data_IF_434036158309
#
_entry.id   IF_434036158309
#
_cell.length_a   1.000
_cell.length_b   1.000
_cell.length_c   1.000
_cell.angle_alpha   90.00
_cell.angle_beta   90.00
_cell.angle_gamma   90.00
#
_symmetry.space_group_name_H-M   'P 1'
#
loop_
_entity.id
_entity.type
_entity.pdbx_description
1 polymer ?
#
# COMPACT_ATOMS: atom_id res chain seq x y z
N UNK A 1 -20.41 -14.22 -7.40
CA UNK A 1 -19.02 -14.69 -7.48
C UNK A 1 -17.98 -14.02 -7.93
N UNK A 2 -17.54 -13.33 -6.34
CA UNK A 2 -16.25 -12.76 -6.44
C UNK A 2 -14.88 -13.78 -5.88
N UNK A 3 -14.39 -14.06 -7.30
CA UNK A 3 -13.66 -15.11 -6.69
C UNK A 3 -11.90 -14.05 -6.76
N UNK A 4 -11.57 -13.24 -5.76
CA UNK A 4 -10.11 -12.74 -5.52
C UNK A 4 -9.36 -13.17 -4.60
N UNK A 5 -8.89 -14.18 -5.21
CA UNK A 5 -8.20 -15.71 -4.93
C UNK A 5 -6.64 -15.27 -5.41
N UNK A 6 -5.87 -14.27 -6.15
CA UNK A 6 -4.92 -13.85 -6.13
C UNK A 6 -4.07 -12.89 -5.33
N UNK A 7 -3.37 -13.17 -4.63
CA UNK A 7 -2.85 -12.37 -3.15
C UNK A 7 -1.45 -12.32 -4.61
N UNK A 8 -0.94 -10.82 -4.57
CA UNK A 8 0.14 -10.43 -5.17
C UNK A 8 1.34 -10.05 -3.94
N UNK A 9 2.24 -10.61 -4.18
CA UNK A 9 3.05 -10.32 -3.26
C UNK A 9 4.03 -9.34 -3.86
N UNK A 10 3.61 -8.19 -2.44
CA UNK A 10 4.41 -7.06 -3.79
C UNK A 10 6.18 -7.13 -2.39
N UNK A 11 7.51 -7.18 -3.64
CA UNK A 11 8.68 -6.98 -2.74
C UNK A 11 9.49 -5.75 -1.79
N UNK A 12 8.52 -4.77 -2.35
CA UNK A 12 8.90 -3.43 -1.47
C UNK A 12 7.69 -2.43 -1.71
N UNK A 13 8.21 -1.23 -0.69
CA UNK A 13 7.75 -0.16 -0.81
C UNK A 13 7.48 0.90 -2.09
N UNK A 14 8.04 1.28 -2.80
CA UNK A 14 7.98 1.69 -4.22
C UNK A 14 7.37 0.99 -5.08
N UNK A 15 7.02 -0.21 -5.21
CA UNK A 15 6.25 -1.42 -6.05
C UNK A 15 5.11 -1.30 -5.45
N UNK A 16 4.78 -1.19 -4.11
CA UNK A 16 3.57 -1.39 -3.14
C UNK A 16 2.80 0.48 -3.95
N UNK A 17 3.45 1.18 -3.68
CA UNK A 17 2.89 2.57 -4.02
C UNK A 17 2.63 3.21 -5.77
N UNK A 18 3.43 1.96 -6.59
CA UNK A 18 3.35 2.26 -8.18
C UNK A 18 1.81 1.22 -8.17
N UNK A 19 1.47 0.41 -7.56
CA UNK A 19 0.91 -0.30 -7.94
C UNK A 19 -0.85 0.03 -7.27
N UNK A 20 -0.56 1.13 -6.11
CA UNK A 20 -1.98 1.69 -5.66
C UNK A 20 -1.83 3.04 -6.78
N UNK A 21 -1.32 3.43 -7.34
CA UNK A 21 -1.33 4.57 -8.41
C UNK A 21 -2.02 3.67 -9.67
N UNK A 22 -1.65 2.48 -9.82
CA UNK A 22 -2.68 1.77 -11.23
C UNK A 22 -3.49 1.08 -11.27
N UNK A 23 -3.44 0.99 -10.47
CA UNK A 23 -5.00 -0.35 -9.87
C UNK A 23 -6.23 0.28 -9.24
N UNK A 24 -5.34 1.31 -8.36
CA UNK A 24 -6.79 2.10 -7.27
C UNK A 24 -6.87 3.51 -7.93
N UNK A 25 -5.73 4.30 -8.70
CA UNK A 25 -5.38 5.60 -9.27
C UNK A 25 -5.26 6.27 -8.07
N UNK A 26 -5.30 5.98 -6.94
CA UNK A 26 -4.70 6.08 -5.04
C UNK A 26 -3.55 7.05 -5.21
N UNK A 27 -3.26 8.26 -5.23
CA UNK A 27 -1.84 8.72 -4.59
C UNK A 27 -1.54 10.35 -5.32
N UNK A 28 -0.47 11.06 -4.61
CA UNK A 28 0.31 12.11 -5.18
C UNK A 28 -0.29 13.54 -5.45
N UNK A 29 -1.52 13.39 -7.01
CA UNK A 29 -2.16 14.19 -7.07
C UNK A 29 -3.34 15.09 -6.44
N UNK A 30 -3.95 14.13 -5.65
CA UNK A 30 -4.40 14.63 -4.51
C UNK A 30 -4.07 15.84 -3.60
N UNK A 31 -4.50 17.02 -3.86
CA UNK A 31 -3.52 17.83 -2.77
C UNK A 31 -4.41 17.75 -1.39
N UNK A 32 -5.78 16.86 -0.94
CA UNK A 32 -5.89 16.92 0.08
C UNK A 32 -6.27 15.47 0.78
N UNK A 33 -5.99 14.48 -0.05
CA UNK A 33 -5.49 13.13 0.51
C UNK A 33 -4.49 12.22 -0.45
N UNK A 34 -3.66 13.00 -1.14
CA UNK A 34 -2.45 12.22 -1.58
C UNK A 34 -1.82 11.89 -0.33
N UNK A 35 -0.87 11.21 -0.19
CA UNK A 35 0.41 10.43 -0.04
C UNK A 35 1.55 10.50 -0.42
N UNK A 36 2.83 9.95 0.39
CA UNK A 36 3.79 10.38 -0.27
C UNK A 36 4.59 8.99 -0.15
N UNK A 37 5.47 8.44 -1.05
CA UNK A 37 6.02 7.01 -0.57
C UNK A 37 6.83 6.98 0.47
N UNK A 38 7.05 8.21 1.32
CA UNK A 38 7.81 7.84 2.60
C UNK A 38 6.95 7.70 3.58
N UNK A 39 5.41 8.42 3.72
CA UNK A 39 4.15 8.36 4.43
C UNK A 39 3.53 6.73 4.37
N UNK A 40 3.63 6.13 3.62
CA UNK A 40 3.33 4.72 3.27
C UNK A 40 4.33 3.87 4.00
N UNK A 41 5.68 4.34 3.00
CA UNK A 41 6.80 3.23 4.23
C UNK A 41 6.68 3.55 5.68
N UNK A 42 6.71 4.71 6.18
CA UNK A 42 6.04 4.44 7.79
C UNK A 42 5.09 3.89 8.26
N UNK A 43 3.93 3.56 7.40
CA UNK A 43 3.28 2.91 7.99
C UNK A 43 3.46 1.38 8.05
N UNK A 44 4.20 0.85 6.29
CA UNK A 44 4.25 -0.64 6.18
C UNK A 44 5.52 -0.85 7.84
N UNK A 45 6.36 -0.19 8.47
CA UNK A 45 7.03 -0.24 9.14
C UNK A 45 6.39 -0.08 10.38
N UNK A 46 5.30 0.38 10.74
CA UNK A 46 4.35 0.53 11.71
C UNK A 46 3.77 -0.96 11.84
N UNK A 47 3.60 -1.19 10.86
CA UNK A 47 3.03 -3.30 10.70
C UNK A 47 4.17 -4.09 10.76
N UNK A 48 5.29 -3.63 10.62
CA UNK A 48 6.35 -4.78 10.57
C UNK A 48 6.26 -4.71 12.57
N UNK A 49 6.06 -3.71 13.04
CA UNK A 49 6.53 -3.31 14.65
C UNK A 49 5.13 -3.87 15.32
N UNK A 50 4.09 -4.39 14.57
CA UNK A 50 3.40 -5.27 15.53
C UNK A 50 2.71 -6.75 14.57
N UNK A 51 3.61 -7.65 14.92
CA UNK A 51 3.11 -9.03 14.80
C UNK A 51 1.43 -9.38 14.78
N UNK A 52 0.74 -8.49 15.46
CA UNK A 52 -0.45 -9.14 15.81
C UNK A 52 -1.78 -7.90 14.36
N UNK A 53 -1.39 -7.33 13.84
CA UNK A 53 -2.00 -6.39 13.13
C UNK A 53 -2.55 -7.10 11.52
N UNK A 54 -1.99 -8.77 11.56
CA UNK A 54 -2.47 -9.20 10.56
C UNK A 54 -3.20 -10.41 11.07
N UNK A 55 -4.06 -10.06 12.00
CA UNK A 55 -5.39 -11.22 12.45
C UNK A 55 -6.49 -10.52 11.84
#
# INVERSE_FOLDING_TARGET
>A
MLILRDYIVVPDVPSLYQLLQQQFGLGVNDVKHGFTEAELAAVMAAFDTHPEAGK
#
